data_IF_321421903449
#
_entry.id   IF_321421903449
#
_cell.length_a   1.000
_cell.length_b   1.000
_cell.length_c   1.000
_cell.angle_alpha   90.00
_cell.angle_beta   90.00
_cell.angle_gamma   90.00
#
_symmetry.space_group_name_H-M   'P 1'
#
loop_
_entity.id
_entity.type
_entity.pdbx_description
1 polymer ?
#
# COMPACT_ATOMS: atom_id res chain seq x y z
N UNK A 1 -73.74 9.78 8.35
CA UNK A 1 -72.82 8.90 9.75
C UNK A 1 -71.77 9.53 9.12
N UNK A 2 -70.97 10.31 10.31
CA UNK A 2 -69.85 10.86 10.48
C UNK A 2 -68.79 9.51 9.97
N UNK A 3 -67.22 9.98 10.28
CA UNK A 3 -65.80 9.57 10.76
C UNK A 3 -65.31 8.79 9.57
N UNK A 4 -63.84 9.05 9.47
CA UNK A 4 -62.97 9.58 10.31
C UNK A 4 -61.47 9.68 9.19
N UNK A 5 -61.04 11.16 8.98
CA UNK A 5 -59.64 11.16 8.65
C UNK A 5 -58.81 10.33 9.77
N UNK A 6 -57.65 9.73 9.59
CA UNK A 6 -56.55 9.45 10.74
C UNK A 6 -55.62 10.12 9.80
N UNK A 7 -54.76 10.73 10.10
CA UNK A 7 -53.45 11.60 9.70
C UNK A 7 -52.62 10.48 10.43
N UNK A 8 -51.48 10.10 9.67
CA UNK A 8 -50.54 9.68 10.17
C UNK A 8 -48.65 10.00 9.76
N UNK A 9 -48.76 11.02 10.70
CA UNK A 9 -47.13 11.85 10.23
C UNK A 9 -46.50 10.68 10.89
N UNK A 10 -45.50 9.58 9.99
CA UNK A 10 -44.48 8.68 10.19
C UNK A 10 -43.18 9.23 9.71
N UNK A 11 -42.62 10.46 11.00
CA UNK A 11 -41.29 10.79 11.17
C UNK A 11 -40.27 10.31 10.97
N UNK A 12 -39.97 9.81 9.44
CA UNK A 12 -39.30 9.04 9.08
C UNK A 12 -37.32 9.75 9.67
N UNK A 13 -37.03 9.23 10.61
CA UNK A 13 -35.56 9.76 11.00
C UNK A 13 -34.50 9.13 10.00
N UNK A 14 -34.06 10.07 9.10
CA UNK A 14 -33.06 9.01 7.64
C UNK A 14 -31.89 9.63 9.05
N UNK A 15 -31.84 8.70 9.74
CA UNK A 15 -30.05 8.52 10.58
C UNK A 15 -29.52 7.88 9.04
N UNK A 16 -28.66 8.61 8.42
CA UNK A 16 -27.63 8.02 7.11
C UNK A 16 -27.45 6.67 8.00
N UNK A 17 -27.71 5.64 7.10
CA UNK A 17 -26.92 4.49 7.47
C UNK A 17 -25.87 4.31 6.42
N UNK A 18 -24.52 5.12 7.60
CA UNK A 18 -23.45 5.14 7.00
C UNK A 18 -22.76 3.50 6.52
N UNK A 19 -23.32 3.17 5.19
CA UNK A 19 -22.40 2.17 4.58
C UNK A 19 -21.13 1.68 5.63
N UNK A 20 -21.09 0.53 6.39
CA UNK A 20 -19.80 0.24 6.41
C UNK A 20 -19.13 -0.90 5.26
N UNK A 21 -18.08 0.75 4.98
CA UNK A 21 -17.27 0.35 3.87
C UNK A 21 -16.59 -1.12 4.33
N UNK A 22 -16.17 -2.16 3.56
CA UNK A 22 -15.48 -3.11 4.09
C UNK A 22 -14.34 -3.16 3.38
N UNK A 23 -13.38 -2.19 4.05
CA UNK A 23 -12.17 -2.27 3.31
C UNK A 23 -11.21 -3.37 3.30
N UNK A 24 -11.71 -3.82 2.51
CA UNK A 24 -10.47 -5.47 2.24
C UNK A 24 -9.28 -5.31 1.97
N UNK A 25 -7.97 -5.19 2.43
CA UNK A 25 -6.68 -5.25 2.44
C UNK A 25 -6.61 -6.37 1.59
N UNK A 26 -5.59 -6.40 0.72
CA UNK A 26 -5.10 -7.65 -0.13
C UNK A 26 -3.98 -7.47 -0.54
N UNK A 27 -3.06 -7.95 -0.25
CA UNK A 27 -1.30 -7.62 -0.72
C UNK A 27 -1.20 -8.37 -1.76
N UNK A 28 -1.04 -8.03 -3.14
CA UNK A 28 -1.17 -8.50 -4.59
C UNK A 28 0.57 -8.62 -4.37
N UNK A 29 1.15 -9.90 -4.88
CA UNK A 29 2.71 -9.57 -5.10
C UNK A 29 3.24 -9.63 -6.41
N UNK A 30 3.92 -8.80 -7.44
CA UNK A 30 4.24 -8.45 -8.63
C UNK A 30 2.90 -8.74 -9.67
N UNK A 31 1.99 -8.13 -9.56
CA UNK A 31 1.08 -7.09 -10.73
C UNK A 31 1.85 -6.48 -12.02
N UNK A 32 1.90 -6.46 -12.25
CA UNK A 32 2.19 -5.44 -13.89
C UNK A 32 1.15 -4.14 -13.65
N UNK A 33 2.09 -2.96 -13.87
CA UNK A 33 1.29 -1.50 -14.24
C UNK A 33 0.09 -1.87 -15.21
N UNK A 34 0.87 -2.25 -16.22
CA UNK A 34 -0.53 -2.58 -17.46
C UNK A 34 -1.72 -2.89 -17.36
N UNK A 35 -1.88 -4.24 -16.22
CA UNK A 35 -2.75 -4.52 -15.85
C UNK A 35 -3.85 -4.03 -14.90
N UNK A 36 -3.38 -3.11 -13.79
CA UNK A 36 -3.94 -2.63 -13.11
C UNK A 36 -5.07 -1.02 -13.61
N UNK A 37 -4.65 -1.32 -14.76
CA UNK A 37 -5.71 -0.71 -15.76
C UNK A 37 -6.94 -1.17 -15.69
N UNK A 38 -7.29 -2.24 -16.22
CA UNK A 38 -8.43 -3.09 -16.36
C UNK A 38 -9.28 -2.88 -15.17
N UNK A 39 -8.46 -2.89 -13.83
CA UNK A 39 -9.24 -2.78 -12.50
C UNK A 39 -9.73 -2.00 -11.91
N UNK A 40 -8.94 -0.36 -12.64
CA UNK A 40 -9.15 0.75 -12.30
C UNK A 40 -10.79 1.08 -12.89
N UNK A 41 -10.72 0.44 -14.33
CA UNK A 41 -12.06 1.26 -14.90
C UNK A 41 -13.12 0.08 -14.51
N UNK A 42 -13.30 -0.72 -13.20
CA UNK A 42 -14.45 -1.35 -12.72
C UNK A 42 -15.01 -0.37 -12.25
N UNK A 43 -16.46 -0.31 -12.41
CA UNK A 43 -17.45 1.09 -11.63
C UNK A 43 -17.93 0.58 -10.28
N UNK A 44 -17.55 -1.35 -10.24
CA UNK A 44 -18.12 -2.27 -8.59
C UNK A 44 -16.92 -1.76 -7.72
N UNK A 45 -15.84 -1.37 -8.38
CA UNK A 45 -14.14 -1.85 -6.77
C UNK A 45 -13.78 -0.52 -7.19
N UNK A 46 -13.67 -0.15 -6.10
CA UNK A 46 -13.38 0.99 -5.17
C UNK A 46 -11.53 0.57 -4.70
N UNK A 47 -10.96 0.37 -5.70
CA UNK A 47 -9.56 0.25 -5.59
C UNK A 47 -8.61 1.51 -5.53
N UNK A 48 -7.95 1.17 -4.24
CA UNK A 48 -6.02 2.20 -4.53
C UNK A 48 -5.52 1.39 -4.45
N UNK A 49 -4.23 1.79 -4.66
CA UNK A 49 -3.05 1.01 -5.86
C UNK A 49 -1.60 1.78 -4.85
N UNK A 50 -0.74 0.99 -4.30
CA UNK A 50 0.18 1.26 -3.76
C UNK A 50 1.42 0.62 -4.66
N UNK A 51 2.23 1.75 -5.31
CA UNK A 51 3.29 0.91 -6.23
C UNK A 51 4.58 0.96 -5.89
N UNK A 52 5.00 -0.08 -5.43
CA UNK A 52 6.44 0.05 -4.51
C UNK A 52 7.62 -0.46 -5.23
N UNK A 53 8.05 0.56 -5.76
CA UNK A 53 9.42 0.08 -6.79
C UNK A 53 10.76 0.11 -5.65
N UNK A 54 11.82 -0.86 -6.03
CA UNK A 54 12.97 -0.70 -5.19
C UNK A 54 13.86 -1.24 -6.63
N UNK A 55 15.60 -0.51 -6.38
CA UNK A 55 16.46 -1.07 -7.21
C UNK A 55 16.56 -2.30 -7.56
N UNK A 56 16.54 -2.89 -9.06
CA UNK A 56 16.26 -4.41 -9.66
C UNK A 56 18.01 -4.78 -9.31
N UNK A 57 18.79 -3.98 -9.30
CA UNK A 57 20.19 -4.41 -8.39
C UNK A 57 20.07 -5.56 -7.02
N UNK A 58 19.27 -4.35 -6.37
CA UNK A 58 19.24 -5.04 -5.09
C UNK A 58 18.16 -6.13 -4.80
N UNK A 59 17.04 -6.22 -5.84
CA UNK A 59 16.03 -7.43 -5.72
C UNK A 59 17.34 -8.49 -6.50
N UNK A 60 17.27 -8.33 -8.02
CA UNK A 60 18.12 -9.32 -8.09
C UNK A 60 19.22 -10.02 -7.08
N UNK A 61 19.89 -9.20 -6.86
CA UNK A 61 21.44 -9.72 -5.60
C UNK A 61 20.78 -10.54 -4.15
N UNK A 62 19.15 -9.71 -3.95
CA UNK A 62 18.48 -10.62 -2.49
C UNK A 62 18.08 -11.62 -3.05
N UNK A 63 17.51 -12.26 -4.15
CA UNK A 63 17.20 -13.14 -4.71
C UNK A 63 17.86 -14.43 -4.80
N UNK A 64 19.52 -14.18 -5.22
CA UNK A 64 20.16 -14.87 -5.92
C UNK A 64 20.75 -15.96 -4.34
N UNK A 65 20.98 -14.32 -3.10
CA UNK A 65 21.34 -15.01 -1.94
C UNK A 65 20.62 -16.24 -1.52
N UNK A 66 19.38 -15.55 -1.45
CA UNK A 66 18.26 -16.28 -0.52
C UNK A 66 17.85 -17.58 -1.47
N UNK A 67 17.47 -17.79 -2.47
CA UNK A 67 16.37 -18.46 -2.98
C UNK A 67 18.19 -19.14 -3.77
N UNK A 68 18.94 -19.25 -4.07
CA UNK A 68 20.12 -20.34 -4.83
C UNK A 68 19.33 -20.33 -6.47
N UNK A 69 18.61 -19.14 -6.73
CA UNK A 69 18.25 -19.13 -7.87
C UNK A 69 18.71 -18.60 -8.89
N UNK A 70 19.01 -19.70 -10.12
CA UNK A 70 19.96 -19.00 -11.03
C UNK A 70 18.25 -19.21 -11.65
N UNK A 71 17.97 -17.81 -12.11
CA UNK A 71 17.07 -17.22 -13.16
C UNK A 71 16.51 -16.04 -13.20
N UNK A 72 17.30 -15.12 -13.01
CA UNK A 72 16.54 -13.58 -12.68
C UNK A 72 17.16 -13.43 -13.53
N UNK A 73 16.88 -13.15 -14.89
CA UNK A 73 18.06 -12.45 -15.92
C UNK A 73 17.70 -10.80 -15.61
N UNK A 74 19.04 -9.99 -15.42
CA UNK A 74 18.34 -8.50 -15.64
C UNK A 74 18.03 -8.67 -16.43
N UNK A 75 18.31 -8.40 -17.66
CA UNK A 75 18.03 -8.11 -18.77
C UNK A 75 16.34 -7.86 -18.99
N UNK A 76 15.57 -8.95 -18.56
CA UNK A 76 14.28 -9.41 -18.34
C UNK A 76 13.44 -8.69 -17.44
N UNK A 77 14.52 -8.48 -16.03
CA UNK A 77 13.60 -7.96 -15.02
C UNK A 77 13.82 -6.41 -14.91
N UNK A 78 15.10 -5.91 -15.29
CA UNK A 78 14.69 -4.35 -15.78
C UNK A 78 14.20 -3.85 -16.43
N UNK A 79 13.61 -4.43 -18.11
CA UNK A 79 12.77 -4.00 -18.83
C UNK A 79 11.21 -4.03 -18.34
N UNK A 80 10.93 -4.79 -17.44
CA UNK A 80 9.31 -5.54 -16.77
C UNK A 80 9.85 -3.77 -16.08
N UNK A 81 10.48 -3.32 -14.95
CA UNK A 81 10.48 -2.39 -14.03
C UNK A 81 10.43 -1.25 -14.62
N UNK A 82 11.40 -1.06 -15.48
CA UNK A 82 11.15 0.38 -16.91
C UNK A 82 9.74 0.44 -17.26
N UNK A 83 8.98 -0.53 -17.90
CA UNK A 83 8.06 -0.37 -18.65
C UNK A 83 7.01 0.35 -17.36
N UNK A 84 7.08 -0.01 -16.03
CA UNK A 84 5.78 -0.55 -15.05
C UNK A 84 6.27 1.34 -14.73
N UNK A 85 7.68 1.49 -14.80
CA UNK A 85 8.02 3.14 -14.31
C UNK A 85 7.25 3.91 -15.11
N UNK A 86 7.11 3.42 -16.19
CA UNK A 86 6.77 4.18 -17.34
C UNK A 86 5.36 4.56 -17.70
N UNK A 87 4.92 3.81 -16.92
CA UNK A 87 2.88 3.70 -16.93
C UNK A 87 2.42 4.66 -15.61
N UNK A 88 3.76 4.07 -14.63
CA UNK A 88 2.84 4.65 -12.64
C UNK A 88 2.94 6.56 -13.43
N UNK A 89 3.19 7.11 -14.16
CA UNK A 89 2.76 8.64 -13.97
C UNK A 89 1.68 9.10 -14.84
N UNK A 90 1.52 7.98 -16.02
CA UNK A 90 0.34 8.11 -16.96
C UNK A 90 -1.08 7.59 -16.48
N UNK A 91 -0.47 6.63 -15.43
CA UNK A 91 -1.81 6.13 -14.78
C UNK A 91 -2.29 7.03 -13.35
N UNK A 92 -1.27 7.21 -12.66
CA UNK A 92 -1.71 8.43 -11.74
C UNK A 92 -2.58 9.99 -12.32
N UNK A 93 -2.11 10.07 -13.69
CA UNK A 93 -3.05 11.09 -14.27
C UNK A 93 -3.74 11.10 -14.35
N UNK A 94 -4.31 9.60 -14.93
CA UNK A 94 -6.12 9.42 -15.54
C UNK A 94 -6.75 9.29 -14.25
N UNK A 95 -6.18 8.19 -12.92
CA UNK A 95 -6.96 8.00 -11.94
C UNK A 95 -6.31 9.19 -10.60
N UNK A 96 -6.86 10.47 -10.77
CA UNK A 96 -6.37 11.12 -9.65
C UNK A 96 -6.74 10.53 -7.97
N UNK A 97 -5.71 10.77 -7.46
CA UNK A 97 -6.00 9.73 -5.96
C UNK A 97 -5.80 8.46 -5.38
N UNK A 98 -6.00 7.41 -7.01
CA UNK A 98 -6.06 6.18 -6.66
C UNK A 98 -5.14 5.44 -6.61
N UNK A 99 -3.72 6.44 -6.51
CA UNK A 99 -2.21 5.18 -7.07
C UNK A 99 -1.48 6.00 -6.29
N UNK A 100 -0.76 5.84 -5.67
CA UNK A 100 0.27 5.95 -4.78
C UNK A 100 1.87 5.36 -5.43
N UNK A 101 2.63 5.86 -5.54
CA UNK A 101 4.56 5.51 -5.97
C UNK A 101 5.09 5.76 -4.61
N UNK A 102 5.63 4.50 -4.39
CA UNK A 102 6.46 4.71 -2.96
C UNK A 102 7.99 4.17 -3.29
N UNK A 103 8.92 4.34 -3.30
CA UNK A 103 10.36 3.75 -3.41
C UNK A 103 10.79 3.13 -1.69
N UNK A 104 11.15 1.67 -2.27
CA UNK A 104 11.78 1.17 -1.37
C UNK A 104 12.55 1.83 -0.47
N UNK A 105 13.33 2.67 -0.47
CA UNK A 105 14.42 3.15 -0.20
C UNK A 105 14.12 4.93 0.56
N UNK A 106 13.02 5.28 0.25
CA UNK A 106 12.51 6.47 0.97
C UNK A 106 11.63 5.74 1.78
N UNK A 107 11.32 4.78 2.12
CA UNK A 107 10.79 3.72 3.18
C UNK A 107 11.54 3.04 4.37
N UNK A 108 12.81 2.71 3.54
CA UNK A 108 13.73 2.22 4.40
C UNK A 108 14.01 3.40 5.85
N UNK A 109 14.24 4.80 4.70
CA UNK A 109 14.79 5.92 5.02
C UNK A 109 14.07 7.14 6.27
N UNK A 110 13.11 6.69 6.15
CA UNK A 110 12.11 7.50 6.84
C UNK A 110 10.66 6.28 7.28
N UNK A 111 10.70 4.85 7.97
CA UNK A 111 9.52 4.02 7.88
C UNK A 111 8.13 4.64 8.16
N UNK A 112 8.78 5.45 9.47
CA UNK A 112 7.55 6.11 10.39
C UNK A 112 6.41 7.00 9.61
N UNK A 113 7.88 7.90 8.84
CA UNK A 113 6.18 8.85 7.67
C UNK A 113 6.09 8.79 6.75
N UNK A 114 6.70 7.64 6.09
CA UNK A 114 6.15 6.81 4.80
C UNK A 114 4.80 6.38 5.24
N UNK A 115 5.09 4.96 6.35
CA UNK A 115 3.94 4.50 6.82
C UNK A 115 2.75 5.38 7.11
N UNK A 116 2.84 6.64 7.79
CA UNK A 116 1.99 7.86 8.04
C UNK A 116 1.41 8.10 6.65
N UNK A 117 2.31 8.01 5.51
CA UNK A 117 1.56 8.75 3.97
C UNK A 117 0.62 7.73 3.56
N UNK A 118 1.24 6.66 3.53
CA UNK A 118 0.08 5.81 3.02
C UNK A 118 -1.01 5.23 3.85
N UNK A 119 -0.87 5.61 5.17
CA UNK A 119 -2.51 4.91 5.74
C UNK A 119 -2.95 6.79 5.84
N UNK A 120 -2.65 7.63 5.44
CA UNK A 120 -3.70 8.75 4.70
C UNK A 120 -4.29 8.46 3.36
N UNK A 121 -3.50 7.97 2.60
CA UNK A 121 -3.82 7.65 1.56
C UNK A 121 -4.56 6.73 1.27
N UNK A 122 -4.93 5.85 2.09
CA UNK A 122 -5.58 4.41 2.13
C UNK A 122 -6.98 5.05 2.98
N UNK A 123 -6.58 6.20 3.61
CA UNK A 123 -8.42 6.34 4.62
C UNK A 123 -9.10 7.74 3.72
N UNK A 124 -7.93 8.38 3.18
CA UNK A 124 -8.11 9.25 2.46
C UNK A 124 -8.32 10.64 3.16
N UNK A 125 -7.67 10.47 4.59
CA UNK A 125 -7.97 11.76 5.23
C UNK A 125 -5.87 12.16 5.60
N UNK A 126 -5.88 12.83 5.21
CA UNK A 126 -4.84 13.57 5.16
C UNK A 126 -3.69 13.94 6.66
N UNK A 127 -5.03 14.27 7.86
CA UNK A 127 -4.59 14.21 9.23
C UNK A 127 -4.92 13.05 9.99
N UNK A 128 -4.90 11.73 9.34
CA UNK A 128 -5.23 10.88 9.98
C UNK A 128 -3.48 9.94 11.10
N UNK A 129 -3.46 10.12 12.10
CA UNK A 129 -2.90 9.34 12.85
C UNK A 129 -2.55 8.15 12.49
N UNK A 130 -1.11 7.67 12.42
CA UNK A 130 -0.84 6.40 12.48
C UNK A 130 -1.61 5.69 13.33
N UNK A 131 -2.18 3.97 13.18
CA UNK A 131 -1.97 3.94 14.15
C UNK A 131 -1.19 3.58 15.17
N UNK A 132 -1.36 3.42 16.60
CA UNK A 132 -0.35 2.92 17.94
C UNK A 132 0.07 1.49 17.42
N UNK A 133 -0.48 0.80 17.22
CA UNK A 133 -0.29 -0.62 17.02
C UNK A 133 0.91 -1.06 15.97
N UNK A 134 1.02 -0.18 14.51
CA UNK A 134 1.58 0.22 13.90
C UNK A 134 2.95 0.82 14.13
N UNK A 135 3.03 2.09 15.00
CA UNK A 135 4.22 2.38 15.31
C UNK A 135 4.39 2.45 15.81
N UNK A 136 4.28 1.00 17.07
CA UNK A 136 5.17 0.53 18.23
C UNK A 136 5.78 -1.05 17.57
N UNK A 137 5.01 -1.62 16.14
CA UNK A 137 5.34 -2.34 15.64
C UNK A 137 6.80 -2.28 14.53
N UNK A 138 6.74 -0.89 13.98
CA UNK A 138 7.53 -0.40 12.83
C UNK A 138 8.77 0.37 13.73
N UNK A 139 8.50 1.05 14.90
CA UNK A 139 9.77 1.36 15.80
C UNK A 139 10.27 0.50 16.51
N UNK A 140 9.86 -0.56 16.72
CA UNK A 140 10.50 -1.64 17.60
C UNK A 140 11.11 -2.86 16.30
N UNK A 141 11.03 -2.78 15.30
CA UNK A 141 11.53 -3.93 14.05
C UNK A 141 12.54 -3.20 13.52
N UNK A 142 12.39 -1.65 12.46
CA UNK A 142 13.15 -0.83 12.45
C UNK A 142 14.68 -0.54 12.94
N UNK A 143 14.35 -0.47 14.52
CA UNK A 143 15.23 0.04 15.22
C UNK A 143 15.95 -1.16 16.18
N UNK A 144 16.09 -2.30 16.30
CA UNK A 144 16.32 -3.16 16.76
C UNK A 144 17.50 -2.93 17.62
N UNK A 145 17.60 -3.57 19.09
CA UNK A 145 19.02 -3.93 19.44
C UNK A 145 20.11 -4.22 19.19
N UNK A 146 21.37 -3.63 19.20
CA UNK A 146 22.58 -4.01 18.69
C UNK A 146 22.89 -6.11 18.86
N UNK A 147 21.99 -6.51 19.71
CA UNK A 147 22.01 -7.84 20.44
C UNK A 147 21.06 -8.76 19.81
N UNK A 148 20.31 -8.26 19.10
CA UNK A 148 19.31 -9.22 17.95
C UNK A 148 20.49 -9.68 16.79
N UNK A 149 19.98 -11.32 16.54
CA UNK A 149 21.37 -11.84 15.54
C UNK A 149 19.92 -11.47 14.21
N UNK A 150 20.76 -11.18 13.23
CA UNK A 150 20.65 -11.16 11.93
C UNK A 150 19.99 -12.50 11.15
N UNK A 151 18.82 -12.82 11.19
CA UNK A 151 18.62 -13.69 10.39
C UNK A 151 17.77 -13.26 8.91
N UNK A 152 18.15 -14.14 8.03
CA UNK A 152 17.78 -13.88 6.49
C UNK A 152 16.72 -13.71 6.67
N UNK A 153 15.40 -13.91 7.04
CA UNK A 153 14.00 -13.62 7.18
C UNK A 153 13.41 -13.06 8.34
N UNK A 154 14.75 -12.32 9.18
CA UNK A 154 14.48 -11.40 10.53
C UNK A 154 13.47 -10.18 9.78
N UNK A 155 12.43 -10.15 11.10
CA UNK A 155 11.39 -8.89 10.59
C UNK A 155 12.57 -7.82 11.25
N UNK A 156 13.03 -7.49 12.39
CA UNK A 156 13.97 -6.72 13.27
C UNK A 156 15.48 -6.69 12.22
N UNK A 157 15.29 -5.62 11.69
CA UNK A 157 16.59 -5.09 10.69
C UNK A 157 16.69 -3.24 11.05
N UNK A 158 18.04 -2.86 10.91
CA UNK A 158 18.10 -1.22 11.25
C UNK A 158 18.02 -0.88 9.65
N UNK A 159 17.16 -0.24 8.96
CA UNK A 159 16.35 -0.33 7.97
C UNK A 159 17.39 0.83 7.11
N UNK A 160 17.80 1.46 8.15
CA UNK A 160 18.57 3.54 7.60
C UNK A 160 19.91 2.57 7.31
N UNK A 161 20.54 1.90 8.21
CA UNK A 161 21.90 1.67 7.97
C UNK A 161 21.89 0.84 6.99
N UNK A 162 21.04 -0.74 6.81
CA UNK A 162 21.34 -1.63 5.96
C UNK A 162 20.97 -0.98 4.25
N UNK A 163 20.48 -0.21 4.30
CA UNK A 163 20.11 0.88 2.75
C UNK A 163 21.93 1.52 2.55
N UNK A 164 23.13 1.91 3.60
CA UNK A 164 24.02 2.16 3.44
C UNK A 164 25.23 0.95 2.91
N UNK A 165 24.55 0.13 3.06
CA UNK A 165 25.43 -0.93 2.47
C UNK A 165 25.67 -1.60 0.91
#
# INVERSE_FOLDING_TARGET
>A
MKNLTINNTLRGNNSGVKRSTIDSYQQVIRIRMSWIKVLLDDPYIDLKIIHLVRDPRATIISRSRTFHSQGLHASFHCQLIETDLRMTPLLMKGYPGKIMGITYEDFCMDPKGKATELWRFITNDKNSPLPTAWLQYITKHTSPPATKKDYAYSTYRNTSIEYQQ
#
